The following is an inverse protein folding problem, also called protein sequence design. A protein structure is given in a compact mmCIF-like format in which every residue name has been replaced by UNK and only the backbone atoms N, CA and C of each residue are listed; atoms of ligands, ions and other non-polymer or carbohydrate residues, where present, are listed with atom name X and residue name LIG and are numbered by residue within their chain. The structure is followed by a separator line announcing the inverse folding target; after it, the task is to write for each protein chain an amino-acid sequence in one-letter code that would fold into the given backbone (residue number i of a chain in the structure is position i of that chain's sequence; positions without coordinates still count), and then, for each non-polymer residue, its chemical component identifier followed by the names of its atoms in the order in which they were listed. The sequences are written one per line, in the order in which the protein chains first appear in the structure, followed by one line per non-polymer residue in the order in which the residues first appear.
data_IF_137066494555
#
_entry.id   IF_137066494555
#
_cell.length_a   1.000
_cell.length_b   1.000
_cell.length_c   1.000
_cell.angle_alpha   90.00
_cell.angle_beta   90.00
_cell.angle_gamma   90.00
#
_symmetry.space_group_name_H-M   'P 1'
#
loop_
_entity.id
_entity.type
_entity.pdbx_description
1 polymer ?
#
# COMPACT_ATOMS: atom_id res chain seq x y z
N UNK A 1 28.84 29.27 59.93
CA UNK A 1 28.03 29.06 60.49
C UNK A 1 26.58 29.17 59.85
N UNK A 2 25.35 28.81 59.48
CA UNK A 2 24.78 27.28 59.66
C UNK A 2 24.22 26.86 59.05
N UNK A 3 24.00 26.09 58.54
CA UNK A 3 23.00 25.06 57.47
C UNK A 3 21.54 24.85 58.66
N UNK A 4 20.50 25.20 57.65
CA UNK A 4 19.48 24.53 57.73
C UNK A 4 18.40 23.76 57.46
N UNK A 5 18.80 22.46 57.27
CA UNK A 5 17.61 21.47 55.94
C UNK A 5 16.22 21.78 55.97
N UNK A 6 15.64 21.63 54.84
CA UNK A 6 14.54 21.61 54.92
C UNK A 6 14.19 19.64 54.54
N UNK A 7 13.60 19.23 55.17
CA UNK A 7 12.65 17.77 55.26
C UNK A 7 11.78 17.79 54.43
N UNK A 8 11.79 16.43 53.01
CA UNK A 8 11.29 15.83 52.75
C UNK A 8 9.45 15.38 53.51
N UNK A 9 8.36 15.84 53.44
CA UNK A 9 7.35 15.02 53.92
C UNK A 9 6.47 15.00 53.38
N UNK A 10 5.90 13.57 53.04
CA UNK A 10 4.89 13.03 52.01
C UNK A 10 3.37 13.72 52.28
N UNK A 11 2.77 13.71 51.35
CA UNK A 11 1.21 13.68 51.08
C UNK A 11 1.27 14.89 50.22
N UNK A 12 0.82 14.21 48.81
CA UNK A 12 -0.75 14.42 48.33
C UNK A 12 -0.83 14.13 46.67
N UNK A 13 -1.33 13.28 46.56
CA UNK A 13 -1.73 12.70 45.13
C UNK A 13 -2.38 13.20 44.76
N UNK A 14 -2.09 14.01 43.68
CA UNK A 14 -3.12 15.45 43.02
C UNK A 14 -3.56 14.23 42.44
N UNK A 15 -5.11 14.11 41.96
CA UNK A 15 -6.16 13.89 40.97
C UNK A 15 -5.86 15.10 40.06
N UNK A 16 -5.35 14.59 39.10
CA UNK A 16 -5.15 15.58 37.55
C UNK A 16 -6.71 15.04 37.03
N UNK A 17 -7.54 15.79 37.45
CA UNK A 17 -8.91 15.56 36.50
C UNK A 17 -8.81 16.41 35.33
N UNK A 18 -8.44 15.90 34.36
CA UNK A 18 -7.86 16.28 32.95
C UNK A 18 -9.80 16.99 32.66
N UNK A 19 -9.60 18.71 32.52
CA UNK A 19 -10.47 18.80 31.63
C UNK A 19 -10.94 18.95 30.90
N UNK A 20 -12.51 18.60 29.97
CA UNK A 20 -12.42 18.30 28.71
C UNK A 20 -11.78 20.29 27.85
N UNK A 21 -11.46 20.90 28.36
CA UNK A 21 -11.51 22.54 27.78
C UNK A 21 -10.32 22.24 26.49
N UNK A 22 -9.72 21.27 27.14
CA UNK A 22 -8.12 21.52 26.04
C UNK A 22 -7.81 20.59 25.18
N UNK A 23 -8.71 19.52 24.63
CA UNK A 23 -8.32 18.19 23.60
C UNK A 23 -9.18 18.85 22.54
N UNK A 24 -8.02 18.26 21.73
CA UNK A 24 -8.58 18.93 20.12
C UNK A 24 -9.95 18.19 19.69
N UNK A 25 -10.39 18.25 18.69
CA UNK A 25 -11.67 17.74 18.51
C UNK A 25 -11.46 16.33 17.95
N UNK A 26 -10.35 15.92 17.80
CA UNK A 26 -10.08 14.49 17.02
C UNK A 26 -10.28 13.37 18.52
N UNK A 27 -9.39 14.29 19.56
CA UNK A 27 -9.19 13.50 20.47
C UNK A 27 -10.48 13.21 21.92
N UNK A 28 -11.60 14.13 21.59
CA UNK A 28 -13.15 14.19 21.79
C UNK A 28 -13.38 13.20 21.16
N UNK A 29 -13.95 13.13 20.08
CA UNK A 29 -14.49 12.33 19.18
C UNK A 29 -14.01 10.82 19.63
N UNK A 30 -12.73 10.52 19.50
CA UNK A 30 -12.13 9.23 19.61
C UNK A 30 -12.78 8.99 21.22
N UNK A 31 -12.82 10.14 22.44
CA UNK A 31 -13.07 9.14 23.58
C UNK A 31 -14.37 9.25 23.86
N UNK A 32 -15.45 9.97 22.89
CA UNK A 32 -16.16 9.77 23.00
C UNK A 32 -16.92 8.18 22.38
N UNK A 33 -16.63 7.96 21.41
CA UNK A 33 -16.12 6.68 20.71
C UNK A 33 -15.88 5.31 21.52
N UNK A 34 -15.19 5.54 22.32
CA UNK A 34 -14.49 4.57 23.40
C UNK A 34 -15.35 4.42 24.21
N UNK A 35 -16.11 5.81 24.73
CA UNK A 35 -16.91 5.59 26.45
C UNK A 35 -17.94 5.42 25.65
N UNK A 36 -18.96 5.55 24.78
CA UNK A 36 -20.11 4.66 24.38
C UNK A 36 -19.88 3.43 24.28
N UNK A 37 -19.06 2.76 23.58
CA UNK A 37 -18.37 1.51 23.57
C UNK A 37 -18.49 1.01 25.05
N UNK A 38 -17.57 1.35 26.09
CA UNK A 38 -17.36 0.66 27.36
C UNK A 38 -19.13 1.46 28.55
N UNK A 39 -19.69 2.01 27.45
CA UNK A 39 -21.26 2.12 28.24
C UNK A 39 -22.28 1.08 27.60
N UNK A 40 -21.88 0.65 26.44
CA UNK A 40 -22.66 -0.48 25.75
C UNK A 40 -21.68 -2.14 26.38
N UNK A 41 -20.93 -2.23 26.63
CA UNK A 41 -20.49 -2.72 27.52
C UNK A 41 -21.03 -3.48 29.30
N UNK A 42 -21.79 -2.25 29.56
CA UNK A 42 -22.18 -2.36 30.85
C UNK A 42 -23.55 -2.52 31.32
N UNK A 43 -24.54 -3.08 30.09
CA UNK A 43 -25.91 -3.29 29.73
C UNK A 43 -25.68 -4.71 30.45
N UNK A 44 -26.41 -4.73 32.03
CA UNK A 44 -26.59 -6.02 32.51
C UNK A 44 -28.39 -6.25 32.09
N UNK A 45 -28.96 -7.46 31.60
CA UNK A 45 -30.04 -7.81 30.91
C UNK A 45 -31.22 -8.13 32.21
N UNK A 46 -32.36 -7.70 32.46
CA UNK A 46 -33.13 -7.88 33.63
C UNK A 46 -33.58 -9.22 33.64
N UNK A 47 -33.25 -9.83 34.69
CA UNK A 47 -34.32 -10.83 35.24
C UNK A 47 -34.50 -12.16 34.73
N UNK A 48 -34.14 -13.41 35.16
CA UNK A 48 -34.56 -14.24 35.40
C UNK A 48 -34.46 -15.68 35.52
N UNK A 49 -34.16 -15.98 36.33
CA UNK A 49 -34.36 -17.88 36.63
C UNK A 49 -32.77 -18.72 37.38
N UNK A 50 -32.77 -19.05 38.87
CA UNK A 50 -31.95 -19.32 38.99
C UNK A 50 -31.83 -21.13 38.59
N UNK A 51 -30.29 -21.52 38.66
CA UNK A 51 -30.08 -22.28 38.78
C UNK A 51 -28.85 -22.72 39.22
N UNK A 52 -28.23 -23.76 39.97
CA UNK A 52 -27.24 -23.42 40.84
C UNK A 52 -25.96 -23.76 39.93
N UNK A 53 -25.35 -23.82 40.59
CA UNK A 53 -23.66 -24.04 40.58
C UNK A 53 -22.78 -23.72 41.83
N UNK A 54 -22.01 -24.90 41.63
CA UNK A 54 -20.91 -24.69 42.76
C UNK A 54 -20.00 -23.67 42.96
N UNK A 55 -20.14 -22.46 44.23
CA UNK A 55 -18.74 -22.02 44.32
C UNK A 55 -17.81 -22.87 44.25
N UNK A 56 -16.23 -21.76 43.14
CA UNK A 56 -14.68 -22.67 43.01
C UNK A 56 -14.27 -22.08 44.74
N UNK A 57 -13.52 -23.18 45.41
CA UNK A 57 -12.35 -22.58 46.44
C UNK A 57 -11.84 -21.05 46.65
N UNK A 58 -11.71 -20.53 47.51
CA UNK A 58 -11.17 -19.19 48.15
C UNK A 58 -9.60 -19.35 48.02
N UNK A 59 -9.02 -18.75 47.04
CA UNK A 59 -7.98 -17.94 47.44
C UNK A 59 -5.99 -18.84 47.13
N UNK A 60 -5.67 -18.75 46.44
CA UNK A 60 -4.19 -17.73 46.14
C UNK A 60 -3.95 -16.79 45.66
N UNK A 61 -3.46 -15.77 46.41
CA UNK A 61 -3.25 -14.44 45.97
C UNK A 61 -1.99 -14.27 45.48
N UNK A 62 -2.02 -14.69 44.09
CA UNK A 62 -0.89 -14.42 43.06
C UNK A 62 -0.76 -12.63 42.50
N UNK A 63 0.18 -11.87 42.72
CA UNK A 63 1.01 -10.84 42.84
C UNK A 63 0.52 -9.86 41.57
N UNK A 64 0.03 -8.43 41.34
CA UNK A 64 -0.15 -8.20 40.93
C UNK A 64 1.33 -7.24 40.26
N UNK A 65 0.99 -7.06 38.80
CA UNK A 65 2.37 -7.03 38.02
C UNK A 65 3.02 -5.36 38.63
N UNK A 66 4.36 -4.83 38.96
CA UNK A 66 4.52 -3.69 38.98
C UNK A 66 4.10 -2.50 38.16
N UNK A 67 4.30 -1.44 38.63
CA UNK A 67 3.65 0.30 37.68
C UNK A 67 4.89 -0.37 36.72
N UNK A 68 4.97 0.69 35.57
CA UNK A 68 6.24 1.13 34.63
C UNK A 68 7.00 2.45 35.79
N UNK A 69 8.24 1.57 35.80
CA UNK A 69 9.27 2.48 36.05
C UNK A 69 9.37 3.41 35.13
N UNK A 70 9.39 4.58 35.64
CA UNK A 70 10.04 5.93 34.95
C UNK A 70 11.26 5.53 33.98
N UNK A 71 11.49 5.68 32.52
CA UNK A 71 12.36 5.53 31.96
C UNK A 71 12.88 7.16 32.38
N UNK A 72 14.62 6.96 32.70
CA UNK A 72 14.91 8.34 32.99
C UNK A 72 15.36 9.29 31.29
N UNK A 73 14.97 10.25 31.27
CA UNK A 73 15.02 10.99 30.08
C UNK A 73 16.79 11.30 30.46
N UNK A 74 17.39 10.61 28.55
CA UNK A 74 18.85 11.42 28.54
C UNK A 74 18.49 11.89 27.45
N UNK A 75 18.88 13.29 27.83
CA UNK A 75 19.44 14.26 27.26
C UNK A 75 20.66 13.69 26.36
N UNK A 76 20.75 13.71 25.41
CA UNK A 76 21.80 13.96 24.24
C UNK A 76 21.74 15.10 23.88
N UNK A 77 22.77 16.15 23.72
CA UNK A 77 22.52 17.20 23.48
C UNK A 77 23.55 17.38 22.15
N UNK A 78 23.34 18.00 20.78
CA UNK A 78 23.55 18.52 19.49
C UNK A 78 25.06 17.77 19.48
N UNK A 79 25.94 17.74 18.05
CA UNK A 79 26.36 18.31 17.17
C UNK A 79 26.36 17.13 16.06
N UNK A 80 25.42 17.28 14.55
CA UNK A 80 26.20 16.64 13.48
C UNK A 80 25.48 17.99 12.88
N UNK A 81 26.87 18.37 12.16
CA UNK A 81 26.31 19.16 10.77
C UNK A 81 26.30 18.41 9.59
N UNK A 82 24.63 18.94 9.10
CA UNK A 82 25.05 18.11 7.50
C UNK A 82 24.99 19.54 6.80
N UNK A 83 25.45 19.99 5.88
CA UNK A 83 25.56 20.98 5.18
C UNK A 83 24.53 20.96 3.55
N UNK A 84 23.50 21.14 4.06
CA UNK A 84 22.42 20.98 2.58
C UNK A 84 22.96 22.38 1.67
N UNK A 85 23.24 22.24 0.78
CA UNK A 85 23.40 23.58 -0.53
C UNK A 85 22.27 23.05 -1.26
N UNK A 86 20.97 24.09 -1.20
CA UNK A 86 20.21 23.97 -2.03
C UNK A 86 19.96 25.22 -2.72
N UNK A 87 20.42 25.63 -3.92
CA UNK A 87 20.41 26.85 -4.67
C UNK A 87 19.06 26.67 -5.59
N UNK A 88 18.36 27.62 -5.38
CA UNK A 88 16.94 28.31 -6.37
C UNK A 88 17.31 28.05 -7.73
N UNK A 89 16.47 27.93 -8.32
CA UNK A 89 16.13 28.79 -10.06
C UNK A 89 15.10 28.94 -10.39
N UNK A 90 13.96 30.12 -10.19
CA UNK A 90 13.00 30.90 -10.43
C UNK A 90 12.97 31.70 -11.31
N UNK A 91 12.18 31.92 -12.40
CA UNK A 91 11.63 32.78 -13.20
C UNK A 91 13.11 33.42 -13.92
N UNK A 92 12.63 34.39 -14.90
CA UNK A 92 11.60 34.85 -15.79
C UNK A 92 11.63 34.52 -17.22
N UNK A 93 10.24 34.36 -17.92
CA UNK A 93 10.51 34.92 -19.40
C UNK A 93 10.80 36.69 -19.74
N UNK A 94 10.80 37.10 -20.82
CA UNK A 94 10.03 37.94 -20.95
C UNK A 94 9.54 37.91 -22.49
N UNK A 95 8.11 38.20 -23.39
CA UNK A 95 7.71 38.64 -24.47
C UNK A 95 8.12 39.99 -24.73
N UNK A 96 8.20 40.91 -25.49
CA UNK A 96 7.68 41.69 -26.70
C UNK A 96 8.36 42.26 -27.77
N UNK A 97 8.07 42.45 -28.69
CA UNK A 97 7.70 42.83 -30.12
C UNK A 97 9.08 43.97 -30.72
N UNK A 98 8.99 43.78 -31.99
CA UNK A 98 9.62 45.13 -32.57
C UNK A 98 10.29 44.86 -33.84
N UNK A 99 10.27 44.44 -35.12
CA UNK A 99 11.26 44.78 -36.15
C UNK A 99 10.99 46.68 -36.32
N UNK A 100 12.00 46.68 -37.69
CA UNK A 100 12.10 46.39 -38.51
C UNK A 100 13.54 46.87 -39.09
N UNK A 101 13.95 46.81 -40.13
CA UNK A 101 14.38 47.32 -41.54
C UNK A 101 16.24 47.97 -41.22
N UNK A 102 16.95 47.68 -42.62
CA UNK A 102 18.31 48.28 -43.47
C UNK A 102 19.13 46.91 -43.42
N UNK A 103 19.64 46.49 -44.51
CA UNK A 103 19.68 47.46 -45.77
C UNK A 103 21.91 47.62 -45.73
N UNK A 104 22.29 47.21 -46.96
CA UNK A 104 23.49 47.74 -47.17
C UNK A 104 24.80 46.72 -47.03
N UNK A 105 25.65 46.76 -48.22
CA UNK A 105 26.53 46.13 -49.49
C UNK A 105 28.35 46.46 -47.98
N UNK A 106 28.81 45.22 -48.94
CA UNK A 106 29.95 45.65 -49.53
C UNK A 106 30.88 45.46 -48.76
N UNK A 107 32.45 44.80 -49.11
CA UNK A 107 33.76 45.62 -49.64
C UNK A 107 34.32 44.62 -48.27
N UNK A 108 35.46 43.69 -49.25
CA UNK A 108 36.57 43.38 -49.14
C UNK A 108 37.54 44.15 -47.93
N UNK A 109 38.56 42.87 -48.02
CA UNK A 109 39.79 43.28 -47.13
C UNK A 109 40.11 43.47 -46.02
N UNK A 110 41.09 43.20 -45.08
CA UNK A 110 42.36 43.08 -45.28
C UNK A 110 42.77 41.89 -44.22
N UNK A 111 43.44 40.77 -44.08
CA UNK A 111 44.62 40.54 -43.48
C UNK A 111 45.02 41.49 -41.53
N UNK A 112 45.05 40.87 -40.74
CA UNK A 112 45.94 41.13 -39.41
C UNK A 112 45.99 39.57 -38.68
N UNK A 113 47.23 38.56 -38.91
CA UNK A 113 47.62 37.73 -38.08
C UNK A 113 47.82 37.94 -37.01
N UNK A 114 47.79 37.50 -35.59
CA UNK A 114 48.55 37.59 -34.27
C UNK A 114 47.69 36.50 -33.43
N UNK A 115 47.83 35.78 -32.89
CA UNK A 115 48.11 34.77 -31.43
C UNK A 115 46.41 34.49 -31.04
N UNK A 116 46.10 33.48 -31.29
CA UNK A 116 45.38 32.52 -30.64
C UNK A 116 45.61 31.22 -30.64
N UNK A 117 46.30 31.11 -29.42
CA UNK A 117 46.46 29.13 -29.07
C UNK A 117 45.48 28.77 -29.25
N UNK A 118 45.47 27.26 -30.15
CA UNK A 118 44.71 26.32 -30.09
C UNK A 118 44.32 25.49 -29.29
N UNK A 119 42.65 26.57 -28.81
CA UNK A 119 41.90 25.98 -27.27
C UNK A 119 41.58 24.60 -27.58
N UNK A 120 42.31 23.51 -26.32
CA UNK A 120 42.22 22.55 -26.61
C UNK A 120 41.07 22.13 -26.70
N UNK A 121 40.49 21.29 -28.02
CA UNK A 121 39.52 20.64 -28.09
C UNK A 121 39.04 19.96 -27.13
N UNK A 122 37.74 20.48 -26.61
CA UNK A 122 37.04 19.78 -25.23
C UNK A 122 37.08 18.37 -25.63
N UNK A 123 37.80 17.64 -24.90
CA UNK A 123 37.40 16.53 -24.53
C UNK A 123 36.53 16.10 -24.53
N UNK A 124 35.72 15.34 -26.04
CA UNK A 124 34.80 14.65 -25.76
C UNK A 124 34.01 13.81 -23.98
N UNK A 125 33.31 14.48 -23.87
CA UNK A 125 32.59 13.55 -22.88
C UNK A 125 31.92 12.04 -22.75
N UNK A 126 32.27 12.01 -24.32
CA UNK A 126 32.10 10.61 -25.09
C UNK A 126 32.86 9.78 -24.87
N UNK A 127 34.13 9.97 -24.10
CA UNK A 127 35.45 9.67 -24.51
C UNK A 127 35.76 8.67 -22.41
N UNK A 128 35.00 9.18 -21.95
CA UNK A 128 35.05 8.41 -20.75
C UNK A 128 33.26 7.97 -20.53
N UNK A 129 32.89 7.68 -21.36
CA UNK A 129 32.15 6.24 -21.41
C UNK A 129 32.37 5.66 -21.90
N UNK A 130 33.40 5.74 -22.98
CA UNK A 130 34.11 4.45 -23.87
C UNK A 130 34.72 3.85 -22.95
N UNK A 131 35.31 4.34 -21.91
CA UNK A 131 36.43 3.63 -20.86
C UNK A 131 35.94 2.63 -19.92
N UNK A 132 34.56 2.80 -19.30
CA UNK A 132 33.69 1.88 -18.57
C UNK A 132 33.36 0.42 -18.96
N UNK A 133 33.35 0.40 -20.36
CA UNK A 133 32.70 -0.40 -21.57
C UNK A 133 33.38 -1.68 -21.29
N UNK A 134 34.80 -1.78 -20.13
CA UNK A 134 35.33 -3.30 -20.46
C UNK A 134 35.45 -3.75 -19.35
N UNK A 135 34.53 -3.53 -17.98
CA UNK A 135 34.34 -4.64 -17.19
C UNK A 135 33.79 -6.16 -17.84
N UNK A 136 34.66 -6.52 -18.62
CA UNK A 136 34.07 -8.24 -18.40
C UNK A 136 34.09 -8.91 -17.39
N UNK A 137 32.91 -8.67 -16.65
CA UNK A 137 31.95 -9.73 -15.63
C UNK A 137 32.93 -11.13 -15.53
N UNK A 138 34.15 -11.72 -14.66
CA UNK A 138 34.84 -12.84 -14.80
C UNK A 138 33.23 -13.95 -14.83
N UNK A 139 34.17 -15.01 -15.35
CA UNK A 139 33.48 -16.06 -16.17
C UNK A 139 33.27 -16.95 -15.44
N UNK A 140 32.65 -16.56 -14.60
CA UNK A 140 31.78 -17.43 -13.64
C UNK A 140 31.16 -18.72 -13.83
N UNK A 141 31.92 -20.12 -13.23
CA UNK A 141 31.03 -21.42 -13.93
C UNK A 141 29.03 -20.88 -13.73
N UNK A 142 28.56 -21.18 -14.68
CA UNK A 142 27.10 -21.02 -14.97
C UNK A 142 26.52 -22.23 -13.75
N UNK A 143 27.15 -22.99 -13.18
CA UNK A 143 26.95 -23.79 -12.34
C UNK A 143 26.26 -22.76 -10.81
N UNK A 144 27.91 -22.64 -10.84
CA UNK A 144 28.04 -21.50 -9.05
C UNK A 144 26.88 -20.69 -9.42
N UNK A 145 26.75 -19.86 -10.53
CA UNK A 145 25.88 -18.41 -10.26
C UNK A 145 23.95 -19.05 -10.53
N UNK A 146 23.96 -20.23 -10.77
CA UNK A 146 22.78 -21.00 -10.26
C UNK A 146 22.63 -21.20 -9.40
N UNK A 147 23.25 -22.04 -8.92
CA UNK A 147 23.52 -22.52 -7.19
C UNK A 147 23.26 -21.14 -6.61
N UNK A 148 23.71 -20.15 -6.88
CA UNK A 148 23.87 -19.29 -5.38
C UNK A 148 22.00 -18.21 -5.75
N UNK A 149 21.99 -18.22 -7.20
CA UNK A 149 20.99 -17.49 -7.12
C UNK A 149 19.09 -18.13 -7.03
N UNK A 150 19.55 -19.12 -6.84
CA UNK A 150 18.52 -20.69 -6.54
C UNK A 150 18.48 -20.58 -5.19
N UNK A 151 19.47 -21.00 -4.44
CA UNK A 151 19.57 -21.04 -2.82
C UNK A 151 19.25 -19.66 -2.11
N UNK A 152 19.94 -18.59 -2.94
CA UNK A 152 19.14 -17.39 -2.35
C UNK A 152 17.73 -17.11 -2.15
N UNK A 153 17.42 -17.01 -3.47
CA UNK A 153 15.89 -17.20 -3.84
C UNK A 153 14.81 -18.60 -2.81
N UNK A 154 15.44 -19.54 -2.78
CA UNK A 154 14.50 -20.88 -1.44
C UNK A 154 14.61 -20.07 -0.27
N UNK A 155 15.74 -19.45 -0.19
CA UNK A 155 16.31 -18.88 1.49
C UNK A 155 15.17 -17.82 1.39
N UNK A 156 15.09 -16.84 1.16
CA UNK A 156 14.22 -15.33 0.95
C UNK A 156 12.80 -15.96 1.16
N UNK A 157 12.25 -16.83 0.18
CA UNK A 157 11.06 -17.20 0.15
C UNK A 157 10.14 -18.76 0.92
N UNK A 158 11.29 -20.08 1.09
CA UNK A 158 10.71 -20.66 1.92
C UNK A 158 10.94 -20.23 3.08
N UNK A 159 12.11 -19.93 3.89
CA UNK A 159 12.23 -19.96 5.11
C UNK A 159 11.04 -19.17 6.19
N UNK A 160 10.72 -17.87 5.61
CA UNK A 160 9.49 -17.64 6.32
C UNK A 160 8.76 -18.54 6.80
N UNK A 161 8.02 -19.29 5.66
CA UNK A 161 7.08 -20.09 5.67
C UNK A 161 7.07 -20.83 6.29
N UNK A 162 8.00 -21.90 5.92
CA UNK A 162 8.77 -23.16 6.78
C UNK A 162 8.46 -22.99 8.15
N UNK A 163 9.38 -21.87 8.33
CA UNK A 163 9.23 -20.87 10.17
C UNK A 163 8.04 -20.92 10.49
N UNK A 164 7.25 -20.57 10.31
CA UNK A 164 5.19 -20.26 10.04
C UNK A 164 4.80 -21.33 10.42
N UNK A 165 4.92 -22.66 9.15
CA UNK A 165 3.98 -24.12 9.48
C UNK A 165 4.58 -24.68 10.69
N UNK A 166 5.98 -24.56 10.87
CA UNK A 166 6.59 -25.56 12.21
C UNK A 166 5.79 -24.87 13.64
N UNK A 167 6.07 -23.57 13.45
CA UNK A 167 5.19 -22.71 14.56
C UNK A 167 4.10 -23.32 14.88
N UNK A 168 2.86 -23.12 13.44
CA UNK A 168 1.86 -24.10 13.32
C UNK A 168 1.58 -25.67 13.88
N UNK A 169 3.09 -26.00 13.43
CA UNK A 169 2.91 -27.73 13.93
C UNK A 169 2.70 -27.83 15.44
N UNK A 170 3.65 -27.40 15.74
CA UNK A 170 3.19 -27.25 17.90
C UNK A 170 2.09 -27.22 17.92
N UNK A 171 0.95 -26.61 17.52
CA UNK A 171 -0.08 -26.08 18.10
C UNK A 171 -0.88 -27.26 18.10
N UNK A 172 -1.55 -28.20 19.20
CA UNK A 172 -2.24 -29.30 19.02
C UNK A 172 -4.12 -28.95 17.97
N UNK A 173 -4.12 -29.96 17.03
CA UNK A 173 -4.86 -29.73 16.16
C UNK A 173 -6.35 -29.28 16.59
N UNK A 174 -6.86 -29.91 17.81
CA UNK A 174 -8.58 -29.20 18.44
C UNK A 174 -7.93 -27.83 18.99
N UNK A 175 -6.49 -27.38 19.49
CA UNK A 175 -6.81 -26.02 19.69
C UNK A 175 -6.73 -25.23 18.46
N UNK A 176 -5.72 -25.49 17.20
CA UNK A 176 -5.85 -25.23 16.23
C UNK A 176 -7.27 -24.98 15.12
N UNK A 177 -7.94 -26.26 15.16
CA UNK A 177 -9.41 -25.47 14.20
C UNK A 177 -10.16 -25.10 15.52
N UNK A 178 -10.47 -24.82 16.68
CA UNK A 178 -10.75 -23.86 17.80
C UNK A 178 -10.65 -22.38 17.02
N UNK A 179 -9.61 -21.85 17.38
CA UNK A 179 -8.82 -20.82 16.60
C UNK A 179 -9.43 -20.24 15.47
N UNK A 180 -9.11 -21.54 14.91
CA UNK A 180 -9.06 -21.34 12.67
C UNK A 180 -10.45 -21.00 12.23
N UNK A 181 -11.38 -21.53 12.97
CA UNK A 181 -12.83 -21.70 13.06
C UNK A 181 -13.83 -20.56 14.33
N UNK A 182 -12.64 -19.63 15.06
CA UNK A 182 -13.56 -18.43 15.68
C UNK A 182 -13.96 -17.94 15.07
N UNK A 183 -15.63 -17.40 15.30
CA UNK A 183 -16.49 -16.10 14.68
C UNK A 183 -15.82 -15.39 14.08
N UNK A 184 -14.94 -14.86 14.95
CA UNK A 184 -14.11 -13.46 14.67
C UNK A 184 -13.22 -13.93 13.26
N UNK A 185 -12.73 -14.79 13.29
CA UNK A 185 -11.71 -15.25 12.14
C UNK A 185 -12.34 -15.85 11.74
N UNK A 186 -13.62 -16.09 11.10
CA UNK A 186 -14.59 -17.03 9.77
C UNK A 186 -14.99 -15.56 9.15
N UNK A 187 -15.24 -14.32 10.33
CA UNK A 187 -15.68 -13.46 9.51
C UNK A 187 -14.56 -12.71 9.21
N UNK A 188 -13.62 -12.30 9.36
CA UNK A 188 -11.97 -11.60 9.18
C UNK A 188 -12.36 -12.18 7.89
N UNK A 189 -11.53 -13.63 7.63
CA UNK A 189 -11.62 -14.03 5.94
C UNK A 189 -12.85 -14.07 5.15
N UNK A 190 -13.91 -14.02 5.93
CA UNK A 190 -15.02 -13.48 4.54
C UNK A 190 -14.75 -12.27 4.00
N UNK A 191 -14.23 -11.31 5.42
CA UNK A 191 -14.53 -9.75 4.73
C UNK A 191 -13.65 -9.71 3.87
N UNK A 192 -12.29 -10.42 4.18
CA UNK A 192 -10.86 -10.28 3.67
C UNK A 192 -10.63 -10.87 2.33
N UNK A 193 -11.55 -11.62 1.57
CA UNK A 193 -11.88 -12.50 0.44
C UNK A 193 -12.68 -11.80 -0.49
N UNK A 194 -13.73 -11.40 0.27
CA UNK A 194 -15.35 -10.47 -0.44
C UNK A 194 -14.63 -8.86 -0.93
N UNK A 195 -13.95 -8.41 0.00
CA UNK A 195 -13.21 -7.15 -0.45
C UNK A 195 -12.72 -7.27 -1.41
N UNK A 196 -11.71 -7.96 -1.49
CA UNK A 196 -10.36 -8.10 -2.42
C UNK A 196 -10.46 -8.86 -3.93
N UNK A 197 -11.98 -9.89 -3.72
CA UNK A 197 -12.60 -10.28 -5.04
C UNK A 197 -13.29 -8.92 -5.59
N UNK A 198 -13.87 -8.01 -5.08
CA UNK A 198 -14.82 -6.92 -5.21
C UNK A 198 -13.56 -5.91 -5.95
N UNK A 199 -12.90 -5.61 -4.94
CA UNK A 199 -12.00 -4.43 -5.40
C UNK A 199 -11.00 -5.02 -6.86
N UNK A 200 -10.66 -6.39 -7.28
CA UNK A 200 -10.09 -7.20 -8.23
C UNK A 200 -11.31 -7.17 -9.24
N UNK A 201 -12.37 -7.18 -9.32
CA UNK A 201 -13.75 -7.09 -10.40
C UNK A 201 -13.63 -5.65 -10.59
N UNK A 202 -13.72 -4.69 -10.00
CA UNK A 202 -13.71 -3.35 -10.51
C UNK A 202 -12.61 -2.84 -11.02
N UNK A 203 -11.44 -3.11 -10.47
CA UNK A 203 -10.19 -3.06 -11.27
C UNK A 203 -9.82 -3.66 -12.89
N UNK A 204 -10.41 -5.43 -12.66
CA UNK A 204 -10.82 -5.73 -13.79
C UNK A 204 -11.63 -4.47 -14.85
N UNK A 205 -12.64 -4.03 -14.78
CA UNK A 205 -13.57 -3.14 -15.45
C UNK A 205 -12.74 -1.86 -15.75
N UNK A 206 -12.29 -1.27 -14.20
CA UNK A 206 -11.41 0.18 -15.06
C UNK A 206 -9.93 0.47 -15.43
N UNK A 207 -9.70 -0.75 -14.96
CA UNK A 207 -8.18 -1.17 -15.27
C UNK A 207 -8.06 -1.31 -16.74
N UNK A 208 -9.11 -2.33 -17.40
CA UNK A 208 -9.18 -2.51 -18.54
C UNK A 208 -9.48 -1.04 -19.32
N UNK A 209 -10.17 -0.47 -19.11
CA UNK A 209 -10.73 0.97 -19.75
C UNK A 209 -9.75 1.81 -19.31
N UNK A 210 -9.07 1.81 -18.39
CA UNK A 210 -7.74 2.94 -18.52
C UNK A 210 -6.02 2.53 -19.52
N UNK A 211 -6.12 1.46 -19.20
CA UNK A 211 -5.33 0.47 -20.06
C UNK A 211 -5.58 0.64 -21.69
N UNK A 212 -6.68 0.97 -21.87
CA UNK A 212 -7.23 0.92 -23.63
C UNK A 212 -7.23 2.56 -23.28
N UNK A 213 -7.58 3.73 -23.07
CA UNK A 213 -7.48 4.83 -23.06
C UNK A 213 -5.97 5.47 -22.96
N UNK A 214 -4.89 4.40 -22.33
CA UNK A 214 -3.72 4.76 -22.13
C UNK A 214 -3.22 4.52 -23.74
N UNK A 215 -3.68 3.40 -24.13
CA UNK A 215 -2.48 2.87 -25.33
C UNK A 215 -3.27 3.21 -27.01
N UNK A 216 -4.74 3.29 -26.74
CA UNK A 216 -5.54 3.63 -28.08
C UNK A 216 -5.31 5.17 -28.93
N UNK A 217 -5.51 6.03 -27.34
CA UNK A 217 -5.63 7.35 -27.39
C UNK A 217 -4.46 8.18 -27.71
N UNK A 218 -4.00 9.06 -28.19
CA UNK A 218 -3.13 10.16 -27.61
C UNK A 218 -3.13 12.05 -27.60
N UNK A 219 -3.49 12.15 -26.51
CA UNK A 219 -3.66 13.40 -25.93
C UNK A 219 -2.91 14.13 -24.79
N UNK A 220 -3.10 14.91 -24.84
CA UNK A 220 -2.09 16.32 -23.94
C UNK A 220 -2.43 15.82 -22.65
N UNK A 221 -1.21 15.50 -21.53
CA UNK A 221 -1.26 15.00 -20.62
C UNK A 221 -0.96 13.18 -20.26
N UNK A 222 -1.18 12.70 -21.41
CA UNK A 222 -0.85 11.39 -21.47
C UNK A 222 0.03 10.44 -20.68
N UNK A 223 1.30 10.90 -20.49
CA UNK A 223 2.58 10.67 -19.69
C UNK A 223 2.42 11.26 -18.11
N UNK A 224 1.48 12.33 -18.25
CA UNK A 224 1.29 12.33 -16.69
C UNK A 224 0.10 11.29 -15.88
N UNK A 225 -1.10 10.81 -17.01
CA UNK A 225 -1.83 9.95 -16.52
C UNK A 225 -1.25 8.46 -16.47
N UNK A 226 -0.33 8.14 -17.38
CA UNK A 226 0.37 7.18 -17.23
C UNK A 226 1.46 6.82 -16.36
N UNK A 227 2.11 7.74 -15.56
CA UNK A 227 2.75 8.29 -14.46
C UNK A 227 1.76 7.90 -13.05
N UNK A 228 0.70 8.87 -13.67
CA UNK A 228 -0.33 8.62 -11.78
C UNK A 228 -0.43 7.13 -11.63
N UNK A 229 -0.46 6.10 -12.26
CA UNK A 229 -1.16 4.92 -12.73
C UNK A 229 -0.38 4.29 -11.62
N UNK A 230 1.57 4.51 -11.50
CA UNK A 230 2.39 3.55 -10.58
C UNK A 230 2.47 4.58 -9.34
N UNK A 231 1.50 5.65 -8.86
CA UNK A 231 1.45 6.38 -7.73
C UNK A 231 1.22 5.59 -6.75
N UNK A 232 0.33 4.76 -6.88
CA UNK A 232 0.03 3.78 -5.53
C UNK A 232 1.58 2.59 -4.80
N UNK A 233 2.28 2.78 -6.12
CA UNK A 233 3.47 1.96 -5.82
C UNK A 233 4.92 2.86 -5.45
N UNK A 234 4.72 3.61 -5.29
CA UNK A 234 5.86 4.85 -5.12
C UNK A 234 5.22 5.26 -3.56
N UNK A 235 3.80 5.17 -2.79
CA UNK A 235 3.37 5.86 -1.81
C UNK A 235 3.77 4.61 -0.98
N UNK A 236 4.05 4.80 0.54
CA UNK A 236 4.21 3.96 1.65
C UNK A 236 2.51 3.51 1.77
N UNK A 237 1.96 2.68 1.86
CA UNK A 237 1.29 1.79 2.61
C UNK A 237 0.29 2.53 3.53
N UNK A 238 0.88 3.05 4.22
CA UNK A 238 0.24 3.75 5.84
C UNK A 238 0.31 5.32 5.45
N UNK A 239 1.34 5.86 4.51
CA UNK A 239 0.23 7.54 3.71
C UNK A 239 -0.53 6.95 2.84
N UNK A 240 -0.46 6.22 2.00
CA UNK A 240 -1.92 5.46 0.98
C UNK A 240 -3.51 5.70 2.25
N UNK A 241 -3.22 5.21 3.41
CA UNK A 241 -4.26 5.18 4.22
C UNK A 241 -4.66 6.43 4.83
N UNK A 242 -3.74 7.13 5.62
CA UNK A 242 -4.16 8.46 5.32
C UNK A 242 -4.60 9.23 4.36
N UNK A 243 -3.64 9.37 3.04
CA UNK A 243 -4.64 9.96 2.43
C UNK A 243 -5.78 9.55 1.67
N UNK A 244 -6.61 8.54 1.63
CA UNK A 244 -7.58 7.99 1.70
C UNK A 244 -8.75 8.44 2.89
N UNK A 245 -8.25 8.16 4.04
CA UNK A 245 -8.85 8.57 5.34
C UNK A 245 -9.46 10.34 5.01
N UNK A 246 -8.35 10.76 4.54
CA UNK A 246 -8.27 12.71 4.72
C UNK A 246 -9.12 12.95 3.29
N UNK A 247 -8.88 11.82 1.79
CA UNK A 247 -9.85 12.38 0.91
C UNK A 247 -11.59 12.32 1.13
N UNK A 248 -11.31 10.77 1.40
CA UNK A 248 -13.00 10.67 1.57
C UNK A 248 -13.59 10.93 2.72
N UNK A 249 -12.86 11.61 3.76
CA UNK A 249 -12.83 11.98 5.46
C UNK A 249 -14.64 13.45 5.18
N UNK A 250 -14.34 13.50 6.38
CA UNK A 250 -14.99 14.82 6.25
C UNK A 250 -14.65 16.30 5.34
N UNK A 251 -13.48 16.89 5.61
CA UNK A 251 -12.92 17.73 5.73
C UNK A 251 -12.49 18.20 3.84
N UNK A 252 -12.63 17.25 3.38
CA UNK A 252 -12.34 16.73 2.04
C UNK A 252 -13.72 16.53 1.03
N UNK A 253 -13.85 17.62 0.03
CA UNK A 253 -14.90 17.92 -0.63
C UNK A 253 -15.86 16.71 -1.38
N UNK A 254 -14.78 15.46 -1.66
CA UNK A 254 -15.48 14.29 -2.50
C UNK A 254 -15.91 13.87 -0.52
N UNK A 255 -15.61 13.55 0.29
CA UNK A 255 -16.08 13.13 1.84
C UNK A 255 -17.13 13.86 1.84
N UNK A 256 -17.60 15.34 1.98
CA UNK A 256 -18.71 15.97 1.95
C UNK A 256 -19.63 15.72 1.20
N UNK A 257 -19.52 15.44 -0.12
CA UNK A 257 -20.32 15.31 -0.92
C UNK A 257 -21.11 13.74 -1.09
N UNK A 258 -20.29 12.76 -0.69
CA UNK A 258 -20.32 11.43 -0.38
C UNK A 258 -21.43 11.53 1.01
N UNK A 259 -21.03 12.47 1.82
CA UNK A 259 -21.83 12.11 3.34
C UNK A 259 -23.09 13.01 3.19
N UNK A 260 -22.96 13.86 2.08
CA UNK A 260 -24.42 14.63 1.74
C UNK A 260 -25.48 13.54 1.07
N UNK A 261 -24.96 12.57 0.52
CA UNK A 261 -25.75 11.60 -0.27
C UNK A 261 -26.11 10.41 0.66
N UNK A 262 -25.21 10.30 2.01
CA UNK A 262 -25.69 9.47 3.32
C UNK A 262 -24.63 8.27 2.90
N UNK A 263 -23.40 8.59 2.00
CA UNK A 263 -22.38 7.36 1.97
C UNK A 263 -21.32 7.47 3.00
N UNK A 264 -21.29 7.13 4.31
CA UNK A 264 -20.07 6.81 4.69
C UNK A 264 -18.64 5.89 3.90
N UNK A 265 -17.70 6.46 3.96
CA UNK A 265 -16.33 6.00 3.49
C UNK A 265 -15.46 5.66 4.29
N UNK A 266 -15.12 6.48 5.18
CA UNK A 266 -14.01 6.19 5.96
C UNK A 266 -14.25 4.98 7.36
N UNK A 267 -14.10 4.44 8.10
CA UNK A 267 -14.46 3.53 9.06
C UNK A 267 -15.46 2.49 8.93
N UNK A 268 -15.53 2.42 7.70
CA UNK A 268 -16.67 1.24 6.87
C UNK A 268 -15.81 0.50 6.18
N UNK A 269 -16.62 -1.04 5.42
CA UNK A 269 -16.22 -1.84 4.67
C UNK A 269 -16.11 -1.33 3.65
N UNK A 270 -16.65 -0.35 2.83
CA UNK A 270 -16.43 0.40 1.49
C UNK A 270 -14.83 1.42 1.44
N UNK A 271 -14.64 1.52 3.07
CA UNK A 271 -13.35 1.81 2.91
C UNK A 271 -12.16 1.06 2.75
N UNK A 272 -12.22 0.03 3.15
CA UNK A 272 -12.04 -1.48 3.02
C UNK A 272 -11.29 -1.53 1.15
N UNK A 273 -12.77 -1.57 0.68
CA UNK A 273 -12.87 -2.04 -0.62
C UNK A 273 -12.04 -0.86 -1.79
N UNK A 274 -12.15 0.52 -1.43
CA UNK A 274 -11.53 1.88 -2.02
C UNK A 274 -10.02 1.56 -1.15
N UNK A 275 -9.22 1.35 -0.50
CA UNK A 275 -8.26 0.93 -0.20
C UNK A 275 -7.66 0.01 -1.34
N UNK A 276 -7.86 -1.06 -0.95
CA UNK A 276 -7.72 -2.68 -1.99
C UNK A 276 -8.06 -1.90 -3.50
N UNK A 277 -8.76 -1.09 -4.15
CA UNK A 277 -8.83 -0.43 -5.23
C UNK A 277 -7.41 0.14 -5.75
N UNK A 278 -7.75 1.30 -4.59
CA UNK A 278 -6.61 1.95 -4.67
C UNK A 278 -5.22 0.96 -5.05
N UNK A 279 -4.42 0.27 -4.66
CA UNK A 279 -3.65 -0.62 -3.72
C UNK A 279 -3.01 -1.12 -5.65
N UNK A 280 -4.28 -2.23 -5.58
CA UNK A 280 -4.10 -2.98 -6.64
C UNK A 280 -4.47 -2.46 -8.44
N UNK A 281 -5.04 -1.21 -8.52
CA UNK A 281 -5.34 -0.89 -10.02
C UNK A 281 -4.37 -0.77 -10.72
N UNK A 282 -2.79 -1.09 -10.46
CA UNK A 282 -1.37 -0.86 -11.14
C UNK A 282 -1.30 -1.94 -11.90
N UNK A 283 -1.63 -3.08 -11.41
CA UNK A 283 -1.45 -4.46 -11.75
C UNK A 283 -1.89 -4.78 -12.82
N UNK A 284 -3.72 -4.30 -13.00
CA UNK A 284 -4.54 -4.62 -14.27
C UNK A 284 -4.21 -4.08 -15.36
N UNK A 285 -4.12 -2.58 -15.24
CA UNK A 285 -3.30 -1.58 -16.13
C UNK A 285 -1.97 -2.00 -16.91
N UNK A 286 -0.88 -2.45 -15.77
CA UNK A 286 0.40 -2.69 -16.71
C UNK A 286 0.61 -4.14 -16.90
N UNK A 287 -0.34 -4.94 -16.70
CA UNK A 287 -0.42 -6.49 -17.66
C UNK A 287 -0.94 -5.62 -18.70
N UNK A 288 -2.16 -5.31 -18.58
CA UNK A 288 -2.82 -5.27 -19.83
C UNK A 288 -2.25 -4.20 -20.86
N UNK A 289 -1.65 -2.81 -20.83
CA UNK A 289 -0.73 -2.09 -21.70
C UNK A 289 0.37 -3.05 -23.15
N UNK A 290 1.28 -4.03 -22.42
CA UNK A 290 1.75 -4.58 -23.45
C UNK A 290 1.22 -5.51 -24.14
N UNK A 291 0.33 -6.73 -23.60
CA UNK A 291 -0.08 -6.96 -25.09
C UNK A 291 -1.05 -6.39 -26.06
N UNK A 292 -1.48 -5.17 -25.49
CA UNK A 292 -2.50 -4.40 -26.14
C UNK A 292 -1.39 -3.30 -27.00
N UNK A 293 -0.37 -3.23 -26.65
CA UNK A 293 0.56 -2.74 -27.96
C UNK A 293 1.04 -3.53 -28.95
N UNK A 294 0.69 -4.56 -28.66
CA UNK A 294 1.10 -6.24 -29.18
C UNK A 294 0.16 -5.97 -30.51
N UNK A 295 -1.04 -5.86 -30.27
CA UNK A 295 -2.02 -5.69 -31.38
C UNK A 295 -1.71 -4.73 -32.71
N UNK A 296 -1.27 -5.64 -33.68
CA UNK A 296 -1.11 -5.00 -34.95
C UNK A 296 -2.46 -4.22 -35.51
N UNK A 297 -2.59 -2.86 -35.95
CA UNK A 297 -3.76 -2.42 -36.62
C UNK A 297 -4.20 -2.70 -37.53
N UNK A 298 -3.34 -4.09 -38.53
CA UNK A 298 -3.30 -4.18 -39.52
C UNK A 298 -4.97 -5.36 -39.92
N UNK A 299 -4.73 -6.05 -38.48
CA UNK A 299 -5.66 -7.04 -37.71
C UNK A 299 -7.36 -5.96 -37.72
N UNK A 300 -7.35 -4.97 -37.45
CA UNK A 300 -8.91 -4.06 -37.44
C UNK A 300 -9.31 -3.82 -38.76
N UNK A 301 -7.95 -3.39 -39.52
CA UNK A 301 -8.29 -2.74 -41.10
C UNK A 301 -8.54 -4.14 -41.99
N UNK A 302 -8.24 -5.33 -41.67
CA UNK A 302 -9.01 -6.38 -42.35
C UNK A 302 -10.31 -6.76 -42.05
N UNK A 303 -10.41 -6.97 -40.90
CA UNK A 303 -11.87 -6.83 -39.81
C UNK A 303 -13.06 -5.79 -40.88
N UNK A 304 -12.77 -4.69 -40.73
CA UNK A 304 -13.25 -3.79 -41.66
C UNK A 304 -13.64 -3.91 -42.81
N UNK A 305 -12.40 -4.57 -43.45
CA UNK A 305 -12.60 -4.58 -45.46
C UNK A 305 -13.23 -5.58 -45.39
N UNK A 306 -13.57 -6.70 -44.18
CA UNK A 306 -14.65 -8.01 -44.33
C UNK A 306 -15.91 -7.62 -44.00
N UNK A 307 -16.24 -6.01 -43.94
CA UNK A 307 -17.37 -5.58 -43.46
C UNK A 307 -17.88 -6.20 -42.39
N UNK A 308 -16.77 -6.09 -41.29
CA UNK A 308 -17.29 -6.35 -39.34
C UNK A 308 -17.40 -4.71 -39.29
N UNK A 309 -18.55 -4.72 -38.09
CA UNK A 309 -18.61 -3.31 -37.55
C UNK A 309 -17.72 -3.24 -36.67
N UNK A 310 -17.51 -2.11 -35.98
CA UNK A 310 -16.52 -1.87 -34.70
C UNK A 310 -16.65 -2.72 -33.58
N UNK A 311 -18.12 -2.59 -33.11
CA UNK A 311 -18.35 -3.69 -32.06
C UNK A 311 -17.79 -5.27 -32.38
N UNK A 312 -18.47 -5.43 -33.60
CA UNK A 312 -18.03 -6.92 -33.73
C UNK A 312 -16.21 -6.78 -34.16
N UNK A 313 -15.72 -6.28 -34.34
CA UNK A 313 -14.08 -6.21 -34.47
C UNK A 313 -13.57 -6.23 -33.07
N UNK A 314 -13.84 -5.42 -32.19
CA UNK A 314 -13.96 -5.60 -30.89
C UNK A 314 -14.21 -6.91 -30.32
N UNK A 315 -15.37 -7.52 -30.67
CA UNK A 315 -15.48 -9.18 -29.84
C UNK A 315 -14.84 -10.15 -30.19
N UNK A 316 -14.34 -9.86 -31.74
CA UNK A 316 -14.43 -10.95 -32.23
C UNK A 316 -12.54 -10.92 -32.49
N UNK A 317 -11.68 -9.97 -33.08
CA UNK A 317 -10.92 -9.97 -33.39
C UNK A 317 -9.57 -9.02 -31.88
N UNK A 318 -10.05 -8.23 -30.94
CA UNK A 318 -9.45 -7.42 -30.06
C UNK A 318 -9.39 -7.97 -28.75
N UNK A 319 -10.75 -8.45 -28.57
CA UNK A 319 -10.99 -8.77 -26.95
C UNK A 319 -10.35 -10.75 -26.75
N UNK A 320 -10.49 -10.59 -27.90
CA UNK A 320 -10.32 -12.61 -27.58
C UNK A 320 -8.76 -12.91 -27.10
N UNK A 321 -7.63 -12.16 -27.85
CA UNK A 321 -6.22 -11.73 -27.11
C UNK A 321 -6.31 -10.81 -25.97
N UNK A 322 -6.62 -10.20 -25.56
CA UNK A 322 -6.73 -9.54 -24.54
C UNK A 322 -7.29 -10.05 -23.34
N UNK A 323 -8.37 -11.04 -23.50
CA UNK A 323 -8.90 -11.65 -22.01
C UNK A 323 -7.98 -12.58 -21.50
N UNK A 324 -6.56 -13.54 -21.82
CA UNK A 324 -6.09 -13.97 -21.01
C UNK A 324 -4.81 -13.14 -20.20
N UNK A 325 -4.82 -11.97 -20.70
CA UNK A 325 -3.78 -10.55 -20.17
C UNK A 325 -5.13 -10.02 -18.94
N UNK A 326 -6.25 -9.70 -19.44
CA UNK A 326 -7.09 -9.45 -18.06
C UNK A 326 -7.47 -10.08 -17.44
N UNK A 327 -7.16 -11.25 -17.50
CA UNK A 327 -7.59 -12.49 -16.41
C UNK A 327 -5.89 -12.75 -15.79
N UNK A 328 -5.20 -12.43 -16.09
CA UNK A 328 -3.76 -12.50 -15.38
C UNK A 328 -3.35 -11.17 -14.68
N UNK A 329 -3.91 -9.70 -15.27
CA UNK A 329 -3.96 -8.81 -14.16
C UNK A 329 -5.11 -8.67 -13.07
N UNK A 330 -5.92 -9.01 -13.47
CA UNK A 330 -7.19 -8.90 -12.73
C UNK A 330 -6.39 -10.34 -11.16
N UNK A 331 -6.24 -11.40 -11.44
CA UNK A 331 -5.52 -12.38 -10.41
C UNK A 331 -3.91 -12.21 -9.91
N UNK A 332 -3.51 -10.86 -10.85
CA UNK A 332 -2.26 -10.35 -9.67
C UNK A 332 -2.66 -9.10 -8.82
N UNK A 333 -3.98 -8.39 -9.23
CA UNK A 333 -4.84 -7.65 -8.30
C UNK A 333 -5.29 -7.86 -6.97
N UNK A 334 -6.21 -9.11 -7.42
CA UNK A 334 -6.72 -10.04 -6.31
C UNK A 334 -5.54 -10.41 -5.57
N UNK A 335 -4.61 -10.81 -5.91
CA UNK A 335 -3.30 -11.22 -4.86
C UNK A 335 -2.91 -9.88 -4.13
N UNK A 336 -2.48 -8.74 -4.47
CA UNK A 336 -1.52 -7.83 -4.00
C UNK A 336 -3.10 -7.30 -3.23
N UNK A 337 -4.59 -7.47 -3.66
CA UNK A 337 -5.39 -6.83 -2.35
C UNK A 337 -5.55 -7.48 -1.06
N UNK A 338 -5.64 -8.84 -1.63
CA UNK A 338 -5.92 -10.01 -0.59
C UNK A 338 -4.52 -9.90 0.75
N UNK A 339 -3.22 -9.01 0.36
CA UNK A 339 -2.31 -9.08 1.03
C UNK A 339 -1.96 -7.45 1.93
N UNK A 340 -3.18 -6.97 1.58
CA UNK A 340 -2.83 -5.14 1.87
C UNK A 340 -3.56 -5.18 3.54
N UNK A 341 -2.76 -4.83 4.27
CA UNK A 341 -2.98 -3.84 5.74
C UNK A 341 -2.72 -2.75 6.21
N UNK A 342 -1.41 -2.19 5.85
CA UNK A 342 -0.96 -0.83 6.05
C UNK A 342 -2.10 0.41 5.81
N UNK A 343 -2.87 0.52 4.57
CA UNK A 343 -3.71 1.17 4.27
C UNK A 343 -4.71 0.97 4.65
N UNK A 344 -5.42 0.14 5.02
CA UNK A 344 -6.76 -0.55 5.74
C UNK A 344 -6.46 -0.77 7.31
N UNK A 345 -5.60 -0.62 7.99
CA UNK A 345 -5.47 -0.41 9.15
C UNK A 345 -6.17 1.13 9.86
N UNK A 346 -6.06 2.08 8.83
CA UNK A 346 -6.08 3.59 9.20
C UNK A 346 -7.17 3.93 8.67
N UNK A 347 -7.47 2.98 7.67
CA UNK A 347 -8.94 3.87 6.65
C UNK A 347 -10.62 2.87 7.27
N UNK A 348 -10.14 1.73 8.10
CA UNK A 348 -11.57 1.16 8.59
C UNK A 348 -11.84 1.04 10.12
N UNK A 349 -12.89 0.88 10.63
CA UNK A 349 -12.93 0.70 12.17
C UNK A 349 -12.40 -0.48 12.62
N UNK A 350 -11.63 -1.35 12.17
CA UNK A 350 -11.36 -2.25 12.73
C UNK A 350 -12.20 -3.32 13.81
N UNK A 351 -13.62 -3.07 13.66
CA UNK A 351 -14.19 -4.04 13.89
C UNK A 351 -14.86 -5.41 14.03
N UNK A 352 -14.39 -6.39 14.91
CA UNK A 352 -15.37 -7.76 14.70
C UNK A 352 -16.67 -7.60 14.06
N UNK A 353 -16.60 -8.68 12.80
CA UNK A 353 -18.40 -8.72 11.88
C UNK A 353 -18.59 -7.47 12.04
N UNK A 354 -17.84 -6.50 11.49
CA UNK A 354 -17.99 -5.34 10.62
C UNK A 354 -17.00 -5.20 9.34
N UNK A 355 -15.89 -4.74 9.80
CA UNK A 355 -14.64 -4.78 8.57
C UNK A 355 -13.44 -4.78 8.95
N UNK A 356 -13.35 -5.62 10.20
CA UNK A 356 -12.00 -6.00 10.42
C UNK A 356 -11.66 -7.55 8.78
N UNK A 357 -10.30 -7.09 8.34
CA UNK A 357 -9.68 -8.09 7.30
C UNK A 357 -8.97 -8.81 8.47
N UNK A 358 -8.26 -10.06 7.81
CA UNK A 358 -7.66 -11.40 8.67
C UNK A 358 -6.38 -10.84 8.73
N UNK A 359 -5.10 -10.14 8.20
CA UNK A 359 -4.21 -9.08 8.16
C UNK A 359 -4.26 -8.19 9.83
N UNK A 360 -5.19 -7.44 9.63
CA UNK A 360 -5.33 -6.55 10.83
C UNK A 360 -5.88 -7.27 11.94
N UNK A 361 -6.16 -8.78 12.11
CA UNK A 361 -6.66 -9.62 13.33
C UNK A 361 -5.24 -10.36 13.10
N UNK A 362 -4.54 -10.62 12.67
CA UNK A 362 -3.63 -11.08 13.21
C UNK A 362 -2.30 -10.08 13.91
N UNK A 363 -2.76 -9.03 13.50
CA UNK A 363 -2.17 -8.01 13.96
C UNK A 363 -2.30 -7.25 15.73
N UNK A 364 -3.77 -7.88 15.44
CA UNK A 364 -4.19 -7.45 17.14
C UNK A 364 -3.85 -8.64 17.88
N UNK A 365 -3.66 -10.05 17.19
CA UNK A 365 -3.22 -11.39 18.20
C UNK A 365 -1.99 -10.87 18.63
N UNK A 366 -1.47 -9.75 17.85
CA UNK A 366 0.59 -9.94 18.06
C UNK A 366 0.75 -9.16 18.91
N UNK A 367 -0.38 -8.19 19.03
CA UNK A 367 -0.29 -6.68 20.12
C UNK A 367 -1.20 -7.27 21.61
N UNK A 368 -1.94 -8.24 21.34
CA UNK A 368 -2.42 -9.07 22.64
C UNK A 368 -1.58 -9.89 23.47
N UNK A 369 -0.05 -10.11 22.78
CA UNK A 369 0.66 -11.08 22.87
C UNK A 369 0.11 -12.64 22.96
N UNK A 370 -1.03 -12.83 21.82
CA UNK A 370 -1.52 -13.84 21.69
C UNK A 370 -0.68 -14.78 20.32
N UNK A 371 0.02 -15.37 20.23
CA UNK A 371 1.12 -15.74 19.53
C UNK A 371 0.35 -17.38 18.67
N UNK A 372 -0.59 -17.51 19.65
CA UNK A 372 -0.91 -18.67 18.88
C UNK A 372 -1.79 -18.45 18.58
N UNK A 373 -3.04 -17.56 18.58
CA UNK A 373 -4.23 -16.68 17.19
C UNK A 373 -3.42 -15.88 16.42
N UNK A 374 -2.10 -15.61 16.60
CA UNK A 374 -1.13 -14.84 15.20
C UNK A 374 -0.83 -16.08 14.33
N UNK A 375 -0.77 -17.14 14.86
CA UNK A 375 0.20 -18.32 13.97
C UNK A 375 -0.68 -19.12 13.27
N UNK A 376 -2.16 -19.69 14.17
CA UNK A 376 -3.30 -20.32 13.89
C UNK A 376 -3.92 -19.36 12.30
N UNK A 377 -3.96 -18.18 12.42
CA UNK A 377 -5.05 -17.18 11.39
C UNK A 377 -4.28 -17.18 10.41
N UNK A 378 -2.33 -16.16 10.50
CA UNK A 378 -1.92 -16.54 9.60
C UNK A 378 -1.35 -17.39 8.46
N UNK A 379 -1.74 -18.66 9.40
CA UNK A 379 -1.32 -19.93 8.61
C UNK A 379 -2.46 -20.40 7.76
N UNK A 380 -3.78 -20.34 8.36
CA UNK A 380 -4.93 -20.23 7.84
C UNK A 380 -5.43 -19.23 6.59
N UNK A 381 -4.92 -18.23 7.08
CA UNK A 381 -4.75 -17.04 5.55
C UNK A 381 -3.73 -17.58 4.63
N UNK A 382 -2.64 -17.78 4.45
CA UNK A 382 -1.59 -18.13 3.78
C UNK A 382 -1.85 -19.50 2.98
N UNK A 383 -2.90 -20.17 3.70
CA UNK A 383 -3.37 -21.71 2.91
C UNK A 383 -4.49 -21.45 1.80
N UNK A 384 -5.19 -20.52 2.30
CA UNK A 384 -6.29 -20.71 1.70
C UNK A 384 -5.85 -18.93 0.19
N UNK A 385 -5.21 -18.52 0.63
CA UNK A 385 -4.75 -17.57 -0.49
C UNK A 385 -3.79 -18.29 -1.37
N UNK A 386 -2.84 -19.84 -0.59
CA UNK A 386 -2.41 -20.46 -1.98
C UNK A 386 -3.32 -20.79 -2.60
N UNK A 387 -4.16 -21.50 -1.95
CA UNK A 387 -5.19 -22.24 -2.91
C UNK A 387 -6.27 -21.54 -3.91
N UNK A 388 -6.63 -20.20 -3.12
CA UNK A 388 -7.39 -19.82 -4.11
C UNK A 388 -6.24 -18.55 -5.44
N UNK A 389 -5.23 -18.50 -4.90
CA UNK A 389 -4.09 -18.25 -6.80
C UNK A 389 -4.01 -19.75 -7.17
N UNK A 390 -3.50 -20.46 -6.84
CA UNK A 390 -3.77 -21.83 -7.47
C UNK A 390 -4.71 -22.28 -8.41
N UNK A 391 -6.05 -21.95 -7.92
CA UNK A 391 -7.25 -21.94 -8.34
C UNK A 391 -7.38 -20.85 -10.28
N UNK A 392 -6.91 -19.60 -8.96
CA UNK A 392 -7.25 -18.95 -10.19
C UNK A 392 -6.38 -18.88 -11.90
N UNK A 393 -4.79 -19.19 -11.56
CA UNK A 393 -3.75 -19.68 -12.37
C UNK A 393 -4.58 -20.90 -13.33
N UNK A 394 -5.16 -21.50 -12.37
CA UNK A 394 -5.46 -22.99 -13.61
C UNK A 394 -6.67 -22.36 -13.67
N UNK A 395 -7.70 -21.66 -13.65
CA UNK A 395 -8.72 -21.04 -14.60
C UNK A 395 -8.49 -20.18 -15.91
N UNK A 396 -6.67 -19.68 -15.39
CA UNK A 396 -6.50 -19.19 -16.50
C UNK A 396 -5.76 -19.82 -17.74
N UNK A 397 -5.35 -21.14 -17.03
CA UNK A 397 -4.73 -22.08 -18.29
C UNK A 397 -5.80 -22.28 -18.83
N UNK A 398 -6.86 -23.21 -18.31
CA UNK A 398 -8.39 -23.29 -19.11
C UNK A 398 -8.43 -22.04 -19.77
N UNK A 399 -9.21 -21.10 -19.68
CA UNK A 399 -9.23 -19.70 -20.30
C UNK A 399 -8.26 -19.91 -22.05
N UNK A 400 -6.63 -20.05 -21.75
CA UNK A 400 -5.91 -19.93 -22.69
C UNK A 400 -6.04 -21.29 -23.55
N UNK A 401 -6.86 -22.54 -22.97
CA UNK A 401 -7.27 -23.35 -24.10
C UNK A 401 -8.22 -23.24 -24.75
#
# INVERSE_FOLDING_TARGET
MQRSSVRLGASSVAHVQLSPAGLGRYQRQRLQVVASAAAAAAFDPPGGAAAGFPQPPAQQQQRSPPPPQAVAEVTIAESVSVSVSASAATSAAPSNEGSPTASFDGGSSSSSSSGLSPVPAAATATDAFSSMARFRLPNLSPIITWTFMLSYMAFMLIMPITALLQKASLVPLNVFIARATEPVAMHAYYVTFSCSLIAAAINCVFGFVLAWVLVRYNFAGKKILDAAVDLPFALPTSVAGLTLATVYGDEFFIGQFLQAQGIQVVFTRLGVVIAMIFVSFPFVVRTMQPVMQEIQKEMEEAAWSLGASQWRTFTDVVLPPLLPALLTGTALAFSRALGEFGSIVIVSSNFAFKDLIAPVLIFQCLEQYDYVGATVIGTVLLLISLVMMLAVNQLQKLARK
#
